data_IF_690767532307
#
_entry.id   IF_690767532307
#
_cell.length_a   1.000
_cell.length_b   1.000
_cell.length_c   1.000
_cell.angle_alpha   90.00
_cell.angle_beta   90.00
_cell.angle_gamma   90.00
#
_symmetry.space_group_name_H-M   'P 1'
#
loop_
_entity.id
_entity.type
_entity.pdbx_description
1 polymer ?
#
# COMPACT_ATOMS: atom_id res chain seq x y z
N UNK A 1 1.00 29.72 11.90
CA UNK A 1 0.91 29.03 10.59
C UNK A 1 1.72 28.04 10.50
N UNK A 2 1.22 26.71 10.68
CA UNK A 2 2.43 25.65 11.19
C UNK A 2 2.85 25.50 9.77
N UNK A 3 4.53 25.53 9.55
CA UNK A 3 5.47 25.32 8.49
C UNK A 3 5.27 23.92 8.05
N UNK A 4 5.25 23.13 7.52
CA UNK A 4 5.45 22.21 6.41
C UNK A 4 6.48 21.23 6.57
N UNK A 5 6.96 20.41 7.11
CA UNK A 5 8.15 20.07 7.19
C UNK A 5 8.66 19.25 6.06
N UNK A 6 7.57 19.42 4.75
CA UNK A 6 8.26 18.97 3.57
C UNK A 6 9.31 19.41 2.70
N UNK A 7 10.06 18.60 2.15
CA UNK A 7 11.44 18.86 1.41
C UNK A 7 10.96 19.49 -0.05
N UNK A 8 11.06 20.69 -0.40
CA UNK A 8 10.87 21.53 -1.92
C UNK A 8 11.67 20.23 -2.96
N UNK A 9 10.76 19.82 -3.73
CA UNK A 9 11.06 19.07 -4.52
C UNK A 9 11.32 17.64 -4.69
N UNK A 10 10.96 17.28 -3.55
CA UNK A 10 10.88 15.64 -3.12
C UNK A 10 9.85 15.15 -2.73
N UNK A 11 9.56 13.94 -3.01
CA UNK A 11 8.06 13.41 -2.55
C UNK A 11 8.65 13.03 -1.16
N UNK A 12 7.59 13.36 -0.35
CA UNK A 12 7.36 12.99 1.09
C UNK A 12 6.73 11.38 1.40
N UNK A 13 6.58 11.20 -0.07
CA UNK A 13 5.96 9.28 0.22
C UNK A 13 6.75 8.66 0.55
N UNK A 14 6.53 7.29 1.73
CA UNK A 14 6.78 6.45 1.90
C UNK A 14 7.07 5.16 0.98
N UNK A 15 8.41 4.93 0.35
CA UNK A 15 8.72 4.50 0.01
C UNK A 15 8.81 2.58 -0.45
N UNK A 16 8.26 2.30 1.01
CA UNK A 16 7.28 1.46 1.43
C UNK A 16 5.58 1.27 1.53
N UNK A 17 5.30 2.32 1.43
CA UNK A 17 3.50 2.49 1.09
C UNK A 17 3.27 2.65 -0.66
N UNK A 18 4.60 3.35 -0.99
CA UNK A 18 4.24 3.34 -3.12
C UNK A 18 4.89 1.46 -3.01
N UNK A 19 5.39 0.79 -2.64
CA UNK A 19 5.88 -0.34 -3.39
C UNK A 19 4.41 -1.31 -2.55
N UNK A 20 4.14 -1.01 -1.86
CA UNK A 20 3.13 -1.95 -1.19
C UNK A 20 1.44 -1.80 -2.57
N UNK A 21 1.48 -0.11 -2.07
CA UNK A 21 0.21 0.14 -3.49
C UNK A 21 0.79 -0.43 -4.55
N UNK A 22 1.98 -0.34 -5.18
CA UNK A 22 2.05 -0.86 -6.77
C UNK A 22 1.61 -2.15 -6.71
N UNK A 23 2.40 -3.20 -5.96
CA UNK A 23 2.20 -4.52 -5.61
C UNK A 23 0.61 -4.87 -5.34
N UNK A 24 -0.07 -4.01 -5.25
CA UNK A 24 -1.55 -4.52 -4.67
C UNK A 24 -2.32 -4.17 -5.73
N UNK A 25 -2.03 -3.13 -6.75
CA UNK A 25 -2.87 -3.22 -8.16
C UNK A 25 -2.34 -3.91 -9.13
N UNK A 26 -1.58 -4.82 -8.94
CA UNK A 26 -0.70 -5.68 -9.98
C UNK A 26 -1.15 -7.28 -9.47
N UNK A 27 -1.76 -6.89 -8.52
CA UNK A 27 -2.15 -8.54 -7.53
C UNK A 27 -2.88 -8.97 -8.43
N UNK A 28 -3.22 -10.77 -9.31
CA UNK A 28 -4.39 -11.07 -9.68
C UNK A 28 -5.64 -10.93 -9.03
N UNK A 29 -5.46 -11.21 -7.35
CA UNK A 29 -6.35 -11.37 -6.67
C UNK A 29 -6.85 -9.65 -6.33
N UNK A 30 -6.61 -8.99 -7.01
CA UNK A 30 -7.17 -7.51 -6.46
C UNK A 30 -8.69 -7.33 -7.59
N UNK A 31 -9.69 -7.09 -6.62
CA UNK A 31 -11.40 -7.16 -7.67
C UNK A 31 -11.30 -5.83 -8.34
N UNK A 32 -11.97 -6.48 -9.64
CA UNK A 32 -12.94 -5.38 -10.71
C UNK A 32 -13.61 -4.38 -9.51
N UNK A 33 -14.04 -4.83 -8.30
CA UNK A 33 -15.33 -4.26 -7.68
C UNK A 33 -15.08 -4.95 -6.46
N UNK A 34 -15.31 -3.67 -5.40
CA UNK A 34 -15.47 -3.77 -4.29
C UNK A 34 -16.88 -3.30 -3.30
N UNK A 35 -17.71 -4.37 -3.18
CA UNK A 35 -19.03 -4.82 -2.48
C UNK A 35 -19.00 -4.82 -1.46
N UNK A 36 -19.03 -5.14 -0.28
CA UNK A 36 -19.31 -3.95 0.33
C UNK A 36 -17.73 -3.36 0.99
N UNK A 37 -17.74 -2.18 1.92
CA UNK A 37 -16.39 -1.75 2.73
C UNK A 37 -16.21 -2.75 3.46
N UNK A 38 -17.34 -3.61 4.30
CA UNK A 38 -16.60 -4.72 5.08
C UNK A 38 -15.37 -5.66 4.53
N UNK A 39 -16.36 -6.17 3.04
CA UNK A 39 -15.29 -7.00 2.33
C UNK A 39 -13.87 -6.60 1.69
N UNK A 40 -13.45 -4.80 1.53
CA UNK A 40 -12.48 -4.46 1.09
C UNK A 40 -11.80 -4.38 2.36
N UNK A 41 -12.14 -4.06 3.42
CA UNK A 41 -10.74 -3.94 4.75
C UNK A 41 -10.29 -5.15 4.75
N UNK A 42 -11.21 -6.44 5.03
CA UNK A 42 -10.91 -7.77 4.81
C UNK A 42 -10.04 -8.25 4.14
N UNK A 43 -10.21 -8.00 2.96
CA UNK A 43 -9.09 -8.24 1.80
C UNK A 43 -7.93 -7.45 1.91
N UNK A 44 -8.08 -5.83 2.08
CA UNK A 44 -6.59 -5.33 2.43
C UNK A 44 -6.38 -5.53 3.70
N UNK A 45 -6.50 -6.12 4.93
CA UNK A 45 -6.28 -7.05 6.08
C UNK A 45 -5.16 -7.89 5.84
N UNK A 46 -5.93 -8.85 5.06
CA UNK A 46 -4.75 -10.46 4.43
C UNK A 46 -4.23 -9.57 3.63
N UNK A 47 -4.42 -9.11 2.69
CA UNK A 47 -3.28 -8.99 1.61
C UNK A 47 -2.17 -7.97 2.41
N UNK A 48 -2.50 -6.77 3.50
CA UNK A 48 -0.99 -6.65 4.00
C UNK A 48 -0.80 -7.26 5.11
N UNK A 49 -1.25 -7.80 5.75
CA UNK A 49 -0.67 -9.41 6.36
C UNK A 49 0.17 -10.31 5.74
N UNK A 50 -0.37 -10.85 4.65
CA UNK A 50 0.46 -11.56 3.98
C UNK A 50 1.72 -10.80 3.27
N UNK A 51 1.83 -9.12 2.68
CA UNK A 51 2.45 -8.78 2.40
C UNK A 51 3.47 -8.38 3.07
N UNK A 52 3.44 -8.33 4.24
CA UNK A 52 4.15 -7.83 5.40
C UNK A 52 5.32 -8.83 6.03
N UNK A 53 4.57 -10.11 6.14
CA UNK A 53 5.68 -11.38 6.29
C UNK A 53 6.17 -12.14 5.88
N UNK A 54 5.16 -12.25 4.49
CA UNK A 54 5.91 -13.36 3.43
C UNK A 54 6.64 -13.08 1.82
N UNK A 55 5.87 -11.53 1.67
CA UNK A 55 6.47 -11.08 0.99
C UNK A 55 8.16 -10.43 1.10
N UNK A 56 8.96 -10.85 1.25
CA UNK A 56 10.31 -10.47 1.03
C UNK A 56 10.49 -9.13 0.09
N UNK A 57 10.54 -8.43 0.32
CA UNK A 57 11.62 -7.20 -0.18
C UNK A 57 12.82 -7.93 -1.03
N UNK A 58 12.84 -8.10 -2.25
CA UNK A 58 14.42 -8.44 -2.80
C UNK A 58 15.26 -6.86 -2.67
N UNK A 59 15.21 -6.17 -2.08
CA UNK A 59 15.85 -4.88 -2.21
C UNK A 59 15.67 -3.88 -0.69
N UNK A 60 15.92 -4.60 0.17
CA UNK A 60 16.00 -3.58 0.94
C UNK A 60 17.60 -3.60 1.68
#
# INVERSE_FOLDING_TARGET
MTRSYSRPRVSNDNPYSEAQFKTLKYTPAFPDRFEPLEQTRDFCEVFFAHYNYVHRHSGI
#
